data_IF_808485053127
#
_entry.id   IF_808485053127
#
_cell.length_a   1.000
_cell.length_b   1.000
_cell.length_c   1.000
_cell.angle_alpha   90.00
_cell.angle_beta   90.00
_cell.angle_gamma   90.00
#
_symmetry.space_group_name_H-M   'P 1'
#
loop_
_entity.id
_entity.type
_entity.pdbx_description
1 polymer ?
#
# COMPACT_ATOMS: atom_id res chain seq x y z
N UNK A 1 -6.55 4.68 6.20
CA UNK A 1 -6.32 5.97 5.79
C UNK A 1 -5.77 6.03 4.45
N UNK A 2 -6.11 7.10 3.67
CA UNK A 2 -5.89 7.09 2.37
C UNK A 2 -4.05 7.02 1.94
N UNK A 3 -4.26 6.73 0.58
CA UNK A 3 -2.31 7.01 0.37
C UNK A 3 -2.46 8.75 0.06
N UNK A 4 -1.30 9.77 0.52
CA UNK A 4 -1.44 10.95 0.35
C UNK A 4 -0.84 11.43 -1.18
N UNK A 5 0.17 10.17 -1.93
CA UNK A 5 0.99 10.75 -3.22
C UNK A 5 0.55 9.57 -3.77
N UNK A 6 1.49 9.78 -5.18
CA UNK A 6 1.96 8.77 -6.05
C UNK A 6 0.47 8.31 -6.99
N UNK A 7 0.49 7.28 -7.63
CA UNK A 7 -0.57 7.43 -8.81
C UNK A 7 -1.85 6.29 -7.74
N UNK A 8 -1.68 5.83 -6.67
CA UNK A 8 -2.81 5.42 -6.00
C UNK A 8 -3.60 6.92 -5.04
N UNK A 9 -2.63 7.91 -4.92
CA UNK A 9 -3.67 9.11 -4.18
C UNK A 9 -4.98 8.60 -4.03
N UNK A 10 -5.29 9.53 -2.68
CA UNK A 10 -6.59 9.50 -2.15
C UNK A 10 -7.29 7.68 -2.35
N UNK A 11 -6.80 6.70 -2.65
CA UNK A 11 -7.52 5.44 -2.60
C UNK A 11 -7.12 4.78 -0.81
N UNK A 12 -7.91 4.34 -0.68
CA UNK A 12 -7.51 3.97 0.70
C UNK A 12 -6.43 2.81 0.49
N UNK A 13 -5.88 2.52 1.36
CA UNK A 13 -4.58 1.66 1.58
C UNK A 13 -5.24 0.03 0.85
N UNK A 14 -6.48 -0.26 2.17
CA UNK A 14 -7.38 -1.33 1.89
C UNK A 14 -7.38 -1.67 0.35
N UNK A 15 -7.34 -1.22 -0.72
CA UNK A 15 -7.86 -0.95 -1.84
C UNK A 15 -6.38 -0.65 -2.84
N UNK A 16 -5.53 -0.74 -2.17
CA UNK A 16 -4.44 -0.75 -3.13
C UNK A 16 -3.44 -2.29 -2.98
N UNK A 17 -2.56 -2.70 -4.21
CA UNK A 17 -2.01 -4.11 -4.62
C UNK A 17 -1.12 -4.40 -3.30
N UNK A 18 -0.84 -5.26 -2.69
CA UNK A 18 -0.05 -5.83 -2.24
C UNK A 18 1.03 -5.58 -2.33
N UNK A 19 1.27 -5.72 -4.31
CA UNK A 19 2.19 -5.93 -5.01
C UNK A 19 2.94 -4.39 -4.54
N UNK A 20 1.75 -3.56 -4.30
CA UNK A 20 2.75 -1.97 -4.89
C UNK A 20 3.14 -1.49 -3.08
N UNK A 21 2.23 -2.26 -2.42
CA UNK A 21 2.75 -1.67 -0.80
C UNK A 21 3.99 -2.54 -0.15
N UNK A 22 4.35 -3.52 -0.75
CA UNK A 22 5.54 -4.49 -1.19
C UNK A 22 6.47 -3.37 -1.70
N UNK A 23 6.47 -2.62 -2.58
CA UNK A 23 7.08 -2.17 -3.17
C UNK A 23 7.57 -0.94 -2.58
N UNK A 24 6.56 -0.19 -2.10
CA UNK A 24 6.49 0.88 -1.02
C UNK A 24 7.73 0.68 0.31
N UNK A 25 7.61 -0.71 0.61
CA UNK A 25 7.92 -1.09 2.29
C UNK A 25 9.79 -1.31 1.66
N UNK A 26 10.05 -1.33 0.55
CA UNK A 26 11.43 -1.61 -0.03
C UNK A 26 12.27 -0.53 -0.42
N UNK A 27 11.11 0.80 -0.54
CA UNK A 27 12.26 1.95 -0.80
C UNK A 27 12.29 3.13 0.21
N UNK A 28 13.50 3.60 0.47
CA UNK A 28 14.28 3.95 1.68
C UNK A 28 13.73 5.52 1.89
N UNK A 29 13.68 6.19 0.72
CA UNK A 29 12.53 7.25 0.29
C UNK A 29 11.42 7.36 1.19
N UNK A 30 10.76 6.21 1.19
CA UNK A 30 9.43 6.03 1.59
C UNK A 30 8.82 5.79 3.10
N UNK A 31 10.20 5.22 3.15
CA UNK A 31 10.31 4.95 4.67
C UNK A 31 10.78 5.96 5.85
N UNK A 32 11.98 7.03 5.04
CA UNK A 32 11.91 7.86 5.82
C UNK A 32 10.95 8.90 5.51
N UNK A 33 9.69 9.45 4.50
CA UNK A 33 9.26 10.10 4.67
C UNK A 33 7.96 10.66 5.15
N UNK A 34 7.17 9.56 5.90
CA UNK A 34 6.24 9.31 6.71
C UNK A 34 6.02 8.11 7.22
N UNK A 35 6.57 8.81 9.11
CA UNK A 35 6.55 7.56 9.58
C UNK A 35 5.66 6.87 9.91
N UNK A 36 4.29 7.15 10.48
CA UNK A 36 2.92 7.25 10.23
C UNK A 36 2.30 6.20 8.96
N UNK A 37 2.74 6.79 8.17
CA UNK A 37 2.05 6.13 7.06
C UNK A 37 2.72 4.46 6.45
N UNK A 38 3.66 4.33 7.35
CA UNK A 38 4.60 3.31 6.79
C UNK A 38 4.43 2.92 7.51
N UNK A 39 4.04 2.97 8.56
CA UNK A 39 3.73 1.74 9.83
C UNK A 39 1.73 1.34 9.27
N UNK A 40 0.91 2.20 8.86
CA UNK A 40 -0.21 1.82 8.37
C UNK A 40 -0.27 1.04 6.77
N UNK A 41 0.77 1.15 6.62
CA UNK A 41 1.45 0.28 5.42
C UNK A 41 1.65 -1.18 5.69
N UNK A 42 2.58 -0.93 6.67
CA UNK A 42 2.97 -2.22 6.90
C UNK A 42 2.13 -2.97 7.63
N UNK A 43 1.58 -2.59 8.37
CA UNK A 43 0.27 -3.17 9.19
C UNK A 43 -0.70 -3.45 8.31
N UNK A 44 -1.42 -2.97 7.42
CA UNK A 44 -1.93 -3.55 6.10
C UNK A 44 -1.62 -4.99 5.75
N UNK A 45 -0.04 -4.86 5.15
CA UNK A 45 0.43 -5.85 4.39
C UNK A 45 0.31 -7.30 5.51
N UNK A 46 0.97 -6.69 6.89
CA UNK A 46 1.09 -8.39 7.93
C UNK A 46 -0.40 -8.62 7.21
N UNK A 47 -1.52 -8.12 7.81
CA UNK A 47 -2.91 -8.37 8.37
C UNK A 47 -3.39 -9.19 7.20
N UNK A 48 -2.27 -8.51 5.94
CA UNK A 48 -3.07 -9.95 4.66
C UNK A 48 -2.33 -10.79 4.70
N UNK A 49 -1.25 -10.83 5.26
CA UNK A 49 -0.15 -11.83 5.06
C UNK A 49 -0.79 -12.98 5.93
N UNK A 50 -1.17 -12.39 7.19
CA UNK A 50 -1.88 -13.65 8.27
C UNK A 50 -2.98 -13.92 7.62
N UNK A 51 -4.05 -13.20 6.98
CA UNK A 51 -5.45 -13.94 6.64
C UNK A 51 -5.41 -14.74 5.37
N UNK A 52 -4.10 -14.72 4.19
CA UNK A 52 -3.94 -14.99 3.00
C UNK A 52 -5.04 -13.96 2.02
N UNK A 53 -5.39 -13.05 2.19
CA UNK A 53 -6.32 -12.21 1.42
C UNK A 53 -5.07 -10.97 0.96
N UNK A 54 -3.96 -11.68 0.52
CA UNK A 54 -2.96 -10.01 -0.91
C UNK A 54 -3.92 -10.69 -1.96
N UNK A 55 -3.71 -9.48 -2.70
CA UNK A 55 -3.93 -9.40 -3.99
C UNK A 55 -2.70 -8.77 -4.40
N UNK A 56 -2.42 -8.87 -5.83
CA UNK A 56 -1.11 -8.48 -6.32
C UNK A 56 -1.09 -7.49 -7.75
N UNK A 57 -2.86 -7.18 -8.09
CA UNK A 57 -2.90 -6.57 -9.19
C UNK A 57 -4.17 -5.58 -8.74
N UNK A 58 -3.90 -4.14 -8.75
CA UNK A 58 -4.62 -3.23 -8.44
C UNK A 58 -5.74 -3.48 -9.73
N UNK A 59 -7.63 -3.84 -9.36
CA UNK A 59 -8.19 -3.87 -10.16
C UNK A 59 -8.90 -2.17 -10.30
N UNK A 60 -8.55 -1.69 -9.61
CA UNK A 60 -9.29 -0.37 -9.82
C UNK A 60 -8.95 0.15 -11.29
N UNK A 61 -8.56 0.50 -11.62
CA UNK A 61 -8.01 0.89 -12.62
C UNK A 61 -8.24 0.64 -13.97
N UNK A 62 -8.31 0.66 -14.19
CA UNK A 62 -8.18 0.89 -14.37
C UNK A 62 -7.80 1.30 -15.59
N UNK A 63 -8.22 1.80 -15.75
CA UNK A 63 -8.02 2.13 -16.83
C UNK A 63 -7.43 2.20 -17.72
N UNK A 64 -7.18 2.21 -18.14
CA UNK A 64 -7.30 3.11 -18.47
C UNK A 64 -7.10 3.41 -19.38
#
# INVERSE_FOLDING_TARGET
>A
MKMPFGKHKDIDICFISSGYLKYLLGEDWFIEKDNDLVVEVEKEYKRRDETGQHFWDTKVVNKK
#
